data_IF_616467159068
#
_entry.id   IF_616467159068
#
_cell.length_a   1.000
_cell.length_b   1.000
_cell.length_c   1.000
_cell.angle_alpha   90.00
_cell.angle_beta   90.00
_cell.angle_gamma   90.00
#
_symmetry.space_group_name_H-M   'P 1'
#
loop_
_entity.id
_entity.type
_entity.pdbx_description
1 polymer ?
#
# COMPACT_ATOMS: atom_id res chain seq x y z
N UNK A 1 -1.75 21.18 -35.10
CA UNK A 1 -2.85 21.85 -33.70
C UNK A 1 -2.76 21.22 -32.71
N UNK A 2 -1.82 20.96 -31.84
CA UNK A 2 -1.35 20.52 -30.95
C UNK A 2 -2.20 20.87 -29.60
N UNK A 3 -2.49 20.46 -29.10
CA UNK A 3 -3.58 20.64 -27.54
C UNK A 3 -2.51 20.36 -26.56
N UNK A 4 -1.46 21.13 -25.85
CA UNK A 4 -0.87 20.96 -24.69
C UNK A 4 -1.67 20.77 -23.52
N UNK A 5 -1.90 20.12 -22.41
CA UNK A 5 -2.84 19.74 -21.58
C UNK A 5 -1.44 20.22 -19.77
N UNK A 6 -1.76 21.16 -19.90
CA UNK A 6 -1.26 21.63 -18.25
C UNK A 6 -1.85 20.72 -17.44
N UNK A 7 -1.01 20.54 -16.44
CA UNK A 7 -1.45 19.74 -15.27
C UNK A 7 -0.95 20.38 -14.23
N UNK A 8 -1.63 21.05 -12.99
CA UNK A 8 -0.98 21.47 -11.93
C UNK A 8 -1.16 21.16 -11.04
N UNK A 9 -0.06 20.30 -10.21
CA UNK A 9 -0.10 19.24 -9.55
C UNK A 9 0.34 20.21 -7.88
N UNK A 10 -0.44 20.04 -6.96
CA UNK A 10 0.17 21.12 -5.71
C UNK A 10 0.27 19.32 -4.99
N UNK A 11 1.55 19.77 -4.36
CA UNK A 11 1.74 18.38 -3.48
C UNK A 11 1.74 18.40 -2.06
N UNK A 12 0.80 18.08 -1.51
CA UNK A 12 0.38 18.58 0.16
C UNK A 12 1.18 17.08 1.17
N UNK A 13 1.14 16.41 0.89
CA UNK A 13 2.05 15.00 1.45
C UNK A 13 2.47 13.73 0.57
N UNK A 14 3.93 13.85 0.41
CA UNK A 14 4.53 12.94 -0.76
C UNK A 14 4.57 11.37 -0.14
N UNK A 15 4.22 11.78 1.12
CA UNK A 15 4.64 10.30 1.74
C UNK A 15 3.10 9.53 2.43
N UNK A 16 3.32 8.30 2.24
CA UNK A 16 2.22 7.05 2.66
C UNK A 16 2.86 6.60 3.87
N UNK A 17 1.91 6.43 4.85
CA UNK A 17 2.15 4.93 5.85
C UNK A 17 1.87 3.91 4.80
N UNK A 18 3.47 3.20 4.90
CA UNK A 18 3.11 1.98 3.49
C UNK A 18 4.03 1.44 3.84
N UNK A 19 4.56 0.38 2.92
CA UNK A 19 5.65 -0.28 2.25
C UNK A 19 5.83 -0.75 0.78
N UNK A 20 6.95 -1.49 0.63
CA UNK A 20 6.87 -1.92 -0.71
C UNK A 20 8.15 -2.82 -1.39
N UNK A 21 8.24 -3.50 -2.33
CA UNK A 21 9.06 -4.41 -2.24
C UNK A 21 10.54 -4.49 -2.66
N UNK A 22 10.93 -3.38 -3.02
CA UNK A 22 12.27 -2.49 -3.40
C UNK A 22 12.64 -1.31 -2.54
N UNK A 23 13.59 -1.09 -2.41
CA UNK A 23 14.50 0.35 -1.85
C UNK A 23 13.87 1.30 -2.73
N UNK A 24 13.65 1.50 -4.37
CA UNK A 24 13.19 2.38 -4.74
C UNK A 24 11.67 2.81 -4.48
N UNK A 25 10.65 2.33 -3.30
CA UNK A 25 9.62 2.66 -2.77
C UNK A 25 9.66 3.14 -1.92
N UNK A 26 11.19 3.20 -0.81
CA UNK A 26 10.89 3.45 0.31
C UNK A 26 10.70 4.89 0.12
N UNK A 27 11.43 5.97 -0.75
CA UNK A 27 10.83 7.23 -0.84
C UNK A 27 9.21 7.38 -1.13
N UNK A 28 8.63 6.78 -1.39
CA UNK A 28 7.13 6.45 -1.35
C UNK A 28 6.81 6.38 0.52
N UNK A 29 7.14 6.21 1.02
CA UNK A 29 6.38 5.49 2.18
C UNK A 29 7.43 6.68 3.95
N UNK A 30 6.46 6.86 4.64
CA UNK A 30 6.62 7.53 5.61
C UNK A 30 7.90 6.59 6.76
N UNK A 31 9.02 7.08 6.87
CA UNK A 31 10.05 6.46 7.46
C UNK A 31 9.98 5.84 8.99
N UNK A 32 8.88 6.35 9.29
CA UNK A 32 8.25 6.17 10.73
C UNK A 32 7.18 4.97 10.47
N UNK A 33 6.87 3.94 9.65
CA UNK A 33 5.95 2.83 9.41
C UNK A 33 7.05 2.19 9.76
N UNK A 34 6.16 1.40 10.90
CA UNK A 34 7.39 0.16 11.67
C UNK A 34 7.17 -1.06 10.73
N UNK A 35 8.47 -1.49 10.53
CA UNK A 35 9.03 -2.44 9.98
C UNK A 35 8.33 -3.62 10.52
N UNK A 36 8.02 -4.91 10.29
CA UNK A 36 7.84 -6.51 10.19
C UNK A 36 9.46 -7.38 10.07
N UNK A 37 10.01 -8.07 10.95
CA UNK A 37 10.96 -9.19 10.72
C UNK A 37 10.81 -10.42 11.06
N UNK A 38 11.12 -11.45 10.26
CA UNK A 38 10.88 -12.61 10.73
C UNK A 38 11.25 -13.06 11.95
N UNK A 39 10.88 -14.14 12.35
CA UNK A 39 11.22 -15.13 13.54
C UNK A 39 12.69 -14.56 14.04
N UNK A 40 13.75 -14.54 13.30
CA UNK A 40 14.78 -14.45 13.68
C UNK A 40 15.59 -12.62 13.58
N UNK A 41 14.74 -11.78 12.79
CA UNK A 41 14.88 -10.51 12.80
C UNK A 41 16.14 -10.17 11.53
N UNK A 42 16.14 -11.33 10.51
CA UNK A 42 17.49 -11.12 9.72
C UNK A 42 16.44 -10.72 8.52
N UNK A 43 15.43 -11.07 8.28
CA UNK A 43 14.41 -10.65 6.88
C UNK A 43 13.65 -9.48 7.15
N UNK A 44 13.51 -7.76 6.48
CA UNK A 44 12.26 -7.26 6.82
C UNK A 44 11.25 -8.14 5.67
N UNK A 45 9.92 -8.69 6.07
CA UNK A 45 9.38 -9.30 5.49
C UNK A 45 8.01 -7.99 4.99
N UNK A 46 7.99 -6.97 5.60
CA UNK A 46 6.84 -5.92 5.43
C UNK A 46 6.62 -5.15 6.73
N UNK A 47 5.55 -4.37 7.11
CA UNK A 47 5.12 -3.38 7.70
C UNK A 47 3.81 -3.36 8.22
N UNK A 48 4.32 -2.32 9.41
CA UNK A 48 2.73 -2.82 10.14
C UNK A 48 2.10 -1.38 10.21
N UNK A 49 0.61 -1.16 9.91
CA UNK A 49 0.28 0.19 9.49
C UNK A 49 -1.13 -0.16 10.56
N UNK A 50 -1.32 0.79 11.36
CA UNK A 50 -2.56 1.28 12.05
C UNK A 50 -3.08 2.24 11.43
N UNK A 51 -4.16 1.99 10.35
CA UNK A 51 -5.63 2.32 9.49
C UNK A 51 -6.16 3.46 10.37
N UNK A 52 -6.33 3.28 11.78
CA UNK A 52 -7.57 4.06 12.84
C UNK A 52 -6.47 5.37 12.60
N UNK A 53 -5.14 5.30 12.81
CA UNK A 53 -4.15 6.29 13.48
C UNK A 53 -3.93 6.71 12.03
N UNK A 54 -3.51 6.13 10.91
CA UNK A 54 -3.06 6.53 9.62
C UNK A 54 -3.59 7.25 8.66
N UNK A 55 -4.87 7.11 8.98
CA UNK A 55 -6.22 7.63 7.79
C UNK A 55 -6.26 6.59 6.45
N UNK A 56 -4.61 6.34 6.14
CA UNK A 56 -4.54 5.84 4.70
C UNK A 56 -3.48 5.46 4.80
N UNK A 57 -3.33 4.21 4.04
CA UNK A 57 -2.34 3.37 3.75
C UNK A 57 -1.95 2.58 1.87
N UNK A 58 -0.68 2.70 2.17
CA UNK A 58 -0.71 2.15 0.62
C UNK A 58 0.20 1.23 0.50
N UNK A 59 0.38 0.27 -0.24
CA UNK A 59 1.91 -0.44 -0.97
C UNK A 59 2.35 -0.17 -2.16
N UNK A 60 3.61 -0.56 -2.70
CA UNK A 60 4.08 -0.61 -4.34
C UNK A 60 4.66 -2.27 -4.43
N UNK A 61 4.31 -2.50 -5.50
CA UNK A 61 4.12 -3.87 -5.46
C UNK A 61 4.50 -3.85 -7.19
N UNK A 62 5.78 -3.73 -7.55
CA UNK A 62 6.21 -3.74 -9.02
C UNK A 62 6.35 -5.00 -9.61
N UNK A 63 6.13 -5.02 -11.03
CA UNK A 63 6.24 -6.66 -11.67
C UNK A 63 7.83 -6.93 -11.42
N UNK A 64 7.78 -8.25 -11.07
CA UNK A 64 7.52 -9.21 -11.12
C UNK A 64 6.07 -9.99 -10.09
N UNK A 65 6.75 -9.32 -8.91
CA UNK A 65 5.46 -9.41 -7.92
C UNK A 65 4.28 -8.69 -7.95
N UNK A 66 3.90 -10.14 -7.75
CA UNK A 66 2.15 -10.27 -7.40
C UNK A 66 1.24 -10.18 -5.79
N UNK A 67 -0.07 -9.52 -5.98
CA UNK A 67 -0.46 -9.43 -4.88
C UNK A 67 -1.03 -11.00 -4.88
N UNK A 68 -1.18 -11.00 -3.40
CA UNK A 68 -1.84 -12.14 -2.81
C UNK A 68 -2.78 -11.91 -1.70
N UNK A 69 -4.48 -11.91 -1.46
CA UNK A 69 -4.96 -12.20 -2.28
C UNK A 69 -5.04 -11.59 -3.83
N UNK A 70 -4.96 -12.08 -4.92
CA UNK A 70 -5.27 -11.79 -6.42
C UNK A 70 -5.95 -10.44 -6.64
N UNK A 71 -6.84 -10.06 -5.76
CA UNK A 71 -8.43 -9.32 -5.66
C UNK A 71 -7.54 -7.93 -4.73
N UNK A 72 -6.93 -8.45 -3.98
CA UNK A 72 -5.98 -7.35 -2.73
C UNK A 72 -6.57 -5.70 -3.74
N UNK A 73 -7.10 -4.95 -3.14
CA UNK A 73 -7.45 -4.53 -2.05
C UNK A 73 -9.01 -4.72 -1.81
N UNK A 74 -9.78 -5.60 -2.76
CA UNK A 74 -11.20 -6.00 -2.47
C UNK A 74 -11.53 -6.82 -1.67
N UNK A 75 -10.04 -7.90 -1.33
CA UNK A 75 -10.06 -8.97 -1.02
C UNK A 75 -9.11 -8.87 -0.01
N UNK A 76 -8.49 -9.31 1.20
CA UNK A 76 -7.66 -9.80 2.40
C UNK A 76 -7.48 -10.78 2.88
N UNK A 77 -6.33 -11.17 3.05
CA UNK A 77 -6.01 -12.06 4.49
C UNK A 77 -6.31 -11.82 5.58
N UNK A 78 -7.17 -12.28 6.55
CA UNK A 78 -7.49 -11.96 7.97
C UNK A 78 -7.69 -13.41 8.85
N UNK A 79 -6.19 -13.59 9.79
CA UNK A 79 -6.69 -14.73 10.34
C UNK A 79 -5.96 -15.94 8.89
N UNK A 80 -5.54 -15.74 8.28
CA UNK A 80 -5.31 -17.05 7.30
C UNK A 80 -6.53 -17.13 6.22
N UNK A 81 -7.27 -16.48 6.23
CA UNK A 81 -8.93 -16.59 5.53
C UNK A 81 -9.19 -15.31 4.61
N UNK A 82 -9.41 -15.69 3.02
CA UNK A 82 -9.41 -14.58 2.24
C UNK A 82 -11.02 -14.15 2.54
N UNK A 83 -11.05 -12.65 3.20
CA UNK A 83 -12.49 -12.04 3.45
C UNK A 83 -12.41 -10.46 2.34
N UNK A 84 -13.65 -10.17 1.92
CA UNK A 84 -14.05 -8.87 1.33
C UNK A 84 -14.06 -8.09 2.57
N UNK A 85 -13.23 -6.42 1.37
CA UNK A 85 -12.88 -5.62 2.83
C UNK A 85 -14.26 -5.08 3.28
N UNK A 86 -15.60 -5.16 2.23
CA UNK A 86 -16.84 -4.82 2.46
C UNK A 86 -17.43 -5.26 3.65
N UNK A 87 -17.24 -6.41 3.96
CA UNK A 87 -17.98 -7.48 5.35
C UNK A 87 -16.99 -7.06 6.73
N UNK A 88 -15.56 -6.07 6.65
CA UNK A 88 -14.67 -5.73 7.45
C UNK A 88 -15.13 -4.59 7.97
N UNK A 89 -15.51 -3.41 6.62
CA UNK A 89 -15.78 -2.42 7.23
C UNK A 89 -16.20 -1.71 5.58
N UNK A 90 -17.40 -1.24 5.82
CA UNK A 90 -18.36 -0.07 5.43
C UNK A 90 -17.48 1.23 4.55
N UNK A 91 -16.55 1.55 5.84
CA UNK A 91 -16.16 3.04 5.62
C UNK A 91 -14.79 2.69 4.47
N UNK A 92 -14.10 1.76 4.98
CA UNK A 92 -13.11 1.39 3.52
C UNK A 92 -13.30 1.87 2.23
N UNK A 93 -12.33 2.70 1.68
CA UNK A 93 -12.49 2.70 0.41
C UNK A 93 -11.09 2.34 -0.18
N UNK A 94 -10.66 1.67 -1.42
CA UNK A 94 -9.45 1.04 -1.65
C UNK A 94 -9.44 1.38 -3.25
N UNK A 95 -8.67 1.64 -3.95
CA UNK A 95 -7.48 2.07 -5.71
C UNK A 95 -6.49 1.27 -5.54
N UNK A 96 -6.38 0.34 -7.04
CA UNK A 96 -5.46 -0.18 -7.24
C UNK A 96 -5.16 0.45 -8.79
N UNK A 97 -3.70 0.73 -8.91
CA UNK A 97 -2.93 0.58 -10.21
C UNK A 97 -2.55 -0.53 -10.37
N UNK A 98 -1.57 -0.99 -11.49
CA UNK A 98 -0.59 -1.73 -12.04
C UNK A 98 0.06 -1.73 -10.69
N UNK A 99 0.93 -0.76 -9.94
CA UNK A 99 1.92 -0.95 -9.39
C UNK A 99 1.18 -0.20 -7.79
N UNK A 100 0.76 0.42 -7.64
CA UNK A 100 0.35 1.28 -6.42
C UNK A 100 -0.76 0.78 -5.88
N UNK A 101 -1.36 0.29 -4.78
CA UNK A 101 -2.63 0.24 -4.33
C UNK A 101 -2.89 1.21 -3.05
N UNK A 102 -3.31 1.80 -2.61
CA UNK A 102 -4.18 2.28 -1.14
C UNK A 102 -5.78 2.07 -1.32
#
# INVERSE_FOLDING_TARGET
MLLAVHVNVERTDLYMQGCGVTYSSDELFKPETPPLYDGDGKSQFGCKIDLQAAKEAAFYCPAPYVLDPPNCLSQMSVDGEVKNIAELSKSLVSSRSNHLSY
#
